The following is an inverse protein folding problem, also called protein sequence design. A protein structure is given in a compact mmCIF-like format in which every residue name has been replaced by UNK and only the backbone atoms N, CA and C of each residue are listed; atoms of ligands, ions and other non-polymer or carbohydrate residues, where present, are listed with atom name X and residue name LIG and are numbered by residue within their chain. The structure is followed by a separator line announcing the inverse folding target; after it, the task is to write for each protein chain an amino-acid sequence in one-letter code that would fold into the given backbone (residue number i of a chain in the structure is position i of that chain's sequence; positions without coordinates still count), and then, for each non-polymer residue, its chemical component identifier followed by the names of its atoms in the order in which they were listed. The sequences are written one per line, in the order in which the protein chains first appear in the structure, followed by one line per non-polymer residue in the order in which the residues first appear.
data_IF_732898635010
#
_entry.id   IF_732898635010
#
_cell.length_a   1.000
_cell.length_b   1.000
_cell.length_c   1.000
_cell.angle_alpha   90.00
_cell.angle_beta   90.00
_cell.angle_gamma   90.00
#
_symmetry.space_group_name_H-M   'P 1'
#
loop_
_entity.id
_entity.type
_entity.pdbx_description
1 polymer ?
#
# COMPACT_ATOMS: atom_id res chain seq x y z
N UNK A 1 1.38 0.31 33.59
CA UNK A 1 0.51 0.97 32.85
C UNK A 1 0.41 2.04 31.33
N UNK A 2 1.40 2.73 31.83
CA UNK A 2 1.95 3.80 31.01
C UNK A 2 2.58 3.61 29.45
N UNK A 3 3.10 2.09 29.48
CA UNK A 3 3.83 1.48 28.29
C UNK A 3 3.09 0.70 27.16
N UNK A 4 1.83 1.00 27.87
CA UNK A 4 0.59 0.59 26.80
C UNK A 4 -0.09 1.49 25.60
N UNK A 5 0.37 2.79 26.66
CA UNK A 5 -0.33 4.10 25.27
C UNK A 5 0.33 4.46 24.22
N UNK A 6 1.53 3.61 23.58
CA UNK A 6 1.94 4.27 22.72
C UNK A 6 1.87 3.06 21.41
N UNK A 7 1.38 2.94 20.41
CA UNK A 7 1.07 2.01 19.53
C UNK A 7 2.74 1.82 19.39
N UNK A 8 3.88 2.01 19.31
CA UNK A 8 5.20 1.95 18.85
C UNK A 8 5.68 0.48 19.70
N UNK A 9 5.15 0.64 21.19
CA UNK A 9 5.69 -0.32 22.10
C UNK A 9 5.08 -1.57 22.13
N UNK A 10 3.27 -1.42 21.60
CA UNK A 10 2.72 -2.51 21.90
C UNK A 10 3.44 -3.34 20.31
N UNK A 11 3.52 -2.96 19.24
CA UNK A 11 3.76 -3.51 18.27
C UNK A 11 5.38 -4.05 18.25
N UNK A 12 6.40 -3.37 19.06
CA UNK A 12 7.36 -4.24 19.54
C UNK A 12 7.57 -5.02 20.34
N UNK A 13 6.60 -5.08 21.95
CA UNK A 13 6.50 -6.10 22.13
C UNK A 13 5.70 -7.30 21.44
N UNK A 14 4.72 -7.77 20.87
CA UNK A 14 4.25 -8.13 19.56
C UNK A 14 5.24 -9.05 18.72
N UNK A 15 5.89 -7.99 18.03
CA UNK A 15 7.49 -8.94 17.49
C UNK A 15 8.57 -9.62 18.41
N UNK A 16 8.22 -9.02 19.61
CA UNK A 16 9.78 -9.99 20.29
C UNK A 16 8.79 -10.80 21.07
N UNK A 17 7.70 -11.10 21.48
CA UNK A 17 6.96 -12.50 21.83
C UNK A 17 7.21 -13.23 20.39
N UNK A 18 6.55 -12.96 19.33
CA UNK A 18 6.76 -13.75 17.94
C UNK A 18 8.64 -14.20 17.79
N UNK A 19 9.23 -13.42 18.12
CA UNK A 19 10.52 -13.95 17.48
C UNK A 19 11.18 -14.83 18.64
N UNK A 20 10.25 -14.60 20.21
CA UNK A 20 11.35 -15.81 21.19
C UNK A 20 10.15 -17.08 20.40
N UNK A 21 9.45 -16.72 20.07
CA UNK A 21 8.17 -18.27 19.65
C UNK A 21 9.51 -18.98 18.47
N UNK A 22 10.64 -18.16 17.59
CA UNK A 22 10.53 -18.49 16.83
C UNK A 22 12.50 -19.08 17.35
N UNK A 23 13.00 -18.60 18.70
CA UNK A 23 14.07 -18.76 19.07
C UNK A 23 14.99 -17.72 17.98
N UNK A 24 14.76 -16.78 17.95
CA UNK A 24 15.48 -15.77 17.37
C UNK A 24 15.90 -14.39 17.96
N UNK A 25 17.14 -13.88 18.28
CA UNK A 25 17.15 -12.97 19.08
C UNK A 25 17.01 -11.39 17.88
N UNK A 26 16.09 -10.45 18.69
CA UNK A 26 16.00 -9.19 18.12
C UNK A 26 17.54 -8.40 18.63
N UNK A 27 17.70 -7.29 17.56
CA UNK A 27 18.41 -6.50 17.57
C UNK A 27 18.21 -5.65 18.93
N UNK A 28 19.12 -5.36 19.40
CA UNK A 28 19.39 -4.06 20.68
C UNK A 28 18.76 -3.10 20.01
N UNK A 29 17.72 -2.24 20.75
CA UNK A 29 16.80 -1.07 20.80
C UNK A 29 18.21 -0.01 20.55
N UNK A 30 17.98 0.98 19.33
CA UNK A 30 19.05 2.07 19.27
C UNK A 30 19.03 2.85 20.60
N UNK A 31 20.39 3.46 21.12
CA UNK A 31 20.66 4.14 21.89
C UNK A 31 19.94 5.78 21.88
N UNK A 32 19.42 6.50 22.60
CA UNK A 32 18.91 7.75 22.44
C UNK A 32 20.00 8.96 22.18
N UNK A 33 21.15 8.23 22.59
CA UNK A 33 22.55 9.06 22.71
C UNK A 33 23.26 9.05 20.97
N UNK A 34 22.71 7.54 20.20
CA UNK A 34 22.92 7.76 18.88
C UNK A 34 21.97 8.51 17.87
N UNK A 35 20.59 8.55 18.50
CA UNK A 35 19.68 9.46 17.30
C UNK A 35 20.11 10.67 17.30
N UNK A 36 21.13 11.01 16.61
CA UNK A 36 21.06 12.46 16.25
C UNK A 36 20.07 13.63 15.97
N UNK A 37 20.41 14.54 16.08
CA UNK A 37 19.19 15.66 16.36
C UNK A 37 18.41 16.34 14.75
N UNK A 38 19.39 15.13 13.77
CA UNK A 38 18.64 15.42 12.21
C UNK A 38 18.12 14.17 12.01
N UNK A 39 16.33 14.45 12.19
CA UNK A 39 15.60 13.37 11.83
C UNK A 39 15.84 13.54 10.10
N UNK A 40 16.47 13.01 9.53
CA UNK A 40 15.77 12.59 8.02
C UNK A 40 14.26 12.20 8.00
N UNK A 41 14.32 13.51 6.46
CA UNK A 41 12.85 13.84 6.53
C UNK A 41 12.46 12.70 4.86
N UNK A 42 11.72 11.79 5.04
CA UNK A 42 11.50 11.12 4.07
C UNK A 42 9.76 11.46 3.62
N UNK A 43 10.06 10.95 2.07
CA UNK A 43 8.52 11.26 1.26
C UNK A 43 7.65 10.52 1.95
N UNK A 44 6.44 11.14 2.58
CA UNK A 44 5.07 10.62 2.91
C UNK A 44 3.92 9.84 2.22
N UNK A 45 2.59 10.60 2.27
CA UNK A 45 1.94 10.03 1.20
C UNK A 45 2.06 10.76 0.32
N UNK A 46 0.97 10.40 -0.67
CA UNK A 46 0.73 11.16 -1.87
C UNK A 46 -0.57 12.01 -1.67
N UNK A 47 -1.08 13.25 -1.68
CA UNK A 47 -2.32 13.83 -2.19
C UNK A 47 -1.92 14.75 -3.05
N UNK A 48 -3.01 14.45 -4.02
CA UNK A 48 -3.51 15.64 -5.24
C UNK A 48 -4.14 16.47 -4.63
N UNK A 49 -3.91 18.31 -5.48
CA UNK A 49 -4.83 19.09 -5.55
C UNK A 49 -6.15 18.46 -5.93
N UNK A 50 -7.22 18.88 -5.36
CA UNK A 50 -8.76 18.67 -5.88
C UNK A 50 -8.82 19.35 -7.10
N UNK A 51 -9.45 19.08 -8.17
CA UNK A 51 -9.40 19.66 -9.07
C UNK A 51 -10.83 21.06 -8.26
N UNK A 52 -10.45 22.17 -8.96
CA UNK A 52 -11.27 23.12 -8.64
C UNK A 52 -12.65 22.98 -9.26
N UNK A 53 -13.92 23.32 -8.34
CA UNK A 53 -15.33 23.49 -8.64
C UNK A 53 -16.20 22.81 -8.27
N UNK A 54 -17.69 22.41 -8.65
CA UNK A 54 -18.33 21.82 -8.00
C UNK A 54 -18.90 20.61 -8.85
N UNK A 55 -18.35 19.00 -8.06
CA UNK A 55 -18.69 18.13 -8.29
C UNK A 55 -19.34 17.78 -7.64
N UNK A 56 -21.05 17.37 -8.45
CA UNK A 56 -22.06 16.34 -8.03
C UNK A 56 -21.34 14.60 -8.37
N UNK A 57 -22.65 13.86 -7.84
CA UNK A 57 -21.90 12.16 -7.60
C UNK A 57 -20.96 11.69 -7.51
N UNK A 58 -20.11 11.86 -6.82
CA UNK A 58 -18.45 11.60 -6.13
C UNK A 58 -18.65 10.32 -5.32
N UNK A 59 -17.51 9.46 -6.31
CA UNK A 59 -17.54 8.44 -5.46
C UNK A 59 -15.83 8.01 -5.24
N UNK A 60 -15.50 7.27 -4.45
CA UNK A 60 -14.32 7.23 -3.96
C UNK A 60 -13.78 5.67 -4.10
N UNK A 61 -12.95 4.98 -4.42
CA UNK A 61 -12.06 4.33 -4.51
C UNK A 61 -10.77 4.13 -3.50
N UNK A 62 -11.15 3.32 -2.76
CA UNK A 62 -10.09 2.81 -1.51
C UNK A 62 -8.95 1.65 -1.85
N UNK A 63 -8.26 1.67 -1.45
CA UNK A 63 -7.18 0.74 -1.80
C UNK A 63 -7.14 -0.22 -0.40
N UNK A 64 -7.63 -1.27 -0.02
CA UNK A 64 -7.58 -1.86 1.20
C UNK A 64 -6.35 -2.13 1.79
N UNK A 65 -6.15 -1.59 2.57
CA UNK A 65 -4.71 -1.35 3.88
C UNK A 65 -3.74 -1.33 2.53
N UNK A 66 -3.68 -0.45 2.19
CA UNK A 66 -2.57 -0.24 1.17
C UNK A 66 -1.09 -0.80 1.26
N UNK A 67 -0.50 -0.01 2.58
CA UNK A 67 0.86 -0.10 3.11
C UNK A 67 1.15 -1.43 3.30
N UNK A 68 0.45 -1.83 4.49
CA UNK A 68 0.60 -2.91 4.84
C UNK A 68 0.12 -4.13 3.73
N UNK A 69 -0.60 -3.93 2.66
CA UNK A 69 -0.10 -5.21 1.87
C UNK A 69 0.95 -4.67 0.92
N UNK A 70 1.29 -3.32 0.73
CA UNK A 70 2.73 -3.33 0.23
C UNK A 70 3.91 -3.91 0.73
N UNK A 71 4.06 -3.97 2.02
CA UNK A 71 4.93 -4.50 3.11
C UNK A 71 4.80 -6.03 3.19
N UNK A 72 3.56 -6.79 2.62
CA UNK A 72 3.47 -7.68 2.41
C UNK A 72 3.55 -8.81 0.62
N UNK A 73 3.57 -7.97 -0.20
CA UNK A 73 3.97 -8.05 -1.32
C UNK A 73 5.42 -8.11 -1.97
N UNK A 74 6.07 -6.98 -1.27
CA UNK A 74 7.09 -6.95 -1.45
C UNK A 74 8.72 -7.45 -0.76
N UNK A 75 7.53 -8.11 0.38
CA UNK A 75 8.14 -8.78 1.72
C UNK A 75 9.43 -7.86 2.31
N UNK A 76 8.96 -6.48 2.47
CA UNK A 76 9.51 -5.38 3.13
C UNK A 76 9.59 -5.86 4.74
N UNK A 77 10.95 -6.06 4.95
CA UNK A 77 11.38 -6.10 6.62
C UNK A 77 12.75 -6.36 6.77
N UNK A 78 13.93 -5.26 7.49
CA UNK A 78 14.93 -5.33 7.83
C UNK A 78 15.91 -6.58 7.42
N UNK A 79 15.35 -7.86 7.56
CA UNK A 79 16.64 -8.69 7.52
C UNK A 79 15.96 -9.44 5.95
N UNK A 80 15.31 -9.05 4.99
CA UNK A 80 14.69 -9.52 3.90
C UNK A 80 15.36 -8.42 2.92
N UNK A 81 16.05 -7.15 3.04
CA UNK A 81 16.91 -6.14 2.58
C UNK A 81 18.17 -6.82 2.17
N UNK A 82 18.03 -6.10 1.16
CA UNK A 82 19.55 -6.85 0.23
C UNK A 82 20.41 -5.69 -0.21
N UNK A 83 19.93 -4.88 -0.81
CA UNK A 83 20.70 -3.83 -1.01
C UNK A 83 19.57 -2.87 -1.41
N UNK A 84 20.52 -1.89 -3.06
CA UNK A 84 19.74 -1.03 -3.56
C UNK A 84 19.99 -0.64 -5.16
N UNK A 85 19.21 -0.58 -5.92
CA UNK A 85 19.24 0.10 -7.30
C UNK A 85 19.85 1.48 -7.35
N UNK A 86 20.78 1.87 -7.68
CA UNK A 86 21.00 3.24 -7.38
C UNK A 86 20.76 4.20 -8.48
N UNK A 87 19.58 5.22 -8.89
CA UNK A 87 19.17 6.04 -9.85
C UNK A 87 17.71 5.11 -10.37
N UNK A 88 17.72 4.18 -9.18
CA UNK A 88 16.01 3.46 -9.99
C UNK A 88 15.05 4.56 -10.13
N UNK A 89 14.50 3.80 -11.45
CA UNK A 89 13.14 4.84 -12.35
C UNK A 89 12.08 3.63 -12.83
N UNK A 90 11.09 3.59 -11.95
CA UNK A 90 10.47 2.37 -12.53
C UNK A 90 9.63 2.13 -14.13
N UNK A 91 9.76 3.80 -14.31
CA UNK A 91 8.79 4.54 -15.03
C UNK A 91 10.04 4.06 -16.56
N UNK A 92 11.09 4.43 -16.17
CA UNK A 92 12.42 4.43 -17.35
C UNK A 92 12.38 3.30 -17.54
N UNK A 93 12.42 2.13 -16.66
CA UNK A 93 12.75 0.76 -16.40
C UNK A 93 11.99 -0.13 -17.84
N UNK A 94 10.65 0.65 -17.19
CA UNK A 94 9.62 -0.57 -18.03
C UNK A 94 9.61 0.20 -19.68
N UNK A 95 10.07 1.48 -19.49
CA UNK A 95 10.06 1.83 -21.15
C UNK A 95 11.66 1.64 -21.76
N UNK A 96 12.42 0.64 -21.48
CA UNK A 96 13.37 0.17 -22.12
C UNK A 96 14.03 1.50 -22.34
N UNK A 97 14.62 2.43 -21.72
CA UNK A 97 15.54 3.50 -22.28
C UNK A 97 17.28 2.96 -22.28
N UNK A 98 17.38 1.68 -22.64
CA UNK A 98 18.54 1.29 -22.62
C UNK A 98 20.43 1.72 -21.26
N UNK A 99 19.56 1.61 -19.98
CA UNK A 99 19.92 2.68 -19.31
C UNK A 99 20.85 1.34 -18.44
N UNK A 100 22.11 1.76 -17.47
CA UNK A 100 22.67 0.89 -17.00
C UNK A 100 22.23 1.25 -15.40
N UNK A 101 22.09 0.08 -14.87
CA UNK A 101 22.12 0.78 -13.27
C UNK A 101 23.18 -0.38 -12.42
N UNK A 102 23.29 0.63 -11.10
CA UNK A 102 24.43 0.18 -10.17
C UNK A 102 23.62 -0.28 -9.05
N UNK A 103 23.94 -1.70 -8.83
CA UNK A 103 23.76 -2.18 -7.20
C UNK A 103 25.07 -2.05 -6.82
N UNK A 104 24.31 -1.53 -5.51
CA UNK A 104 24.77 -1.65 -3.69
C UNK A 104 23.69 -2.92 -2.99
N UNK A 105 24.95 -3.75 -2.98
CA UNK A 105 24.03 -4.72 -1.89
C UNK A 105 25.54 -4.86 -0.44
N UNK A 106 24.93 -4.80 0.68
CA UNK A 106 25.73 -5.06 1.78
C UNK A 106 27.15 -4.15 1.82
N UNK A 107 26.57 -2.38 1.16
CA UNK A 107 27.11 -1.12 1.34
C UNK A 107 28.16 -1.68 0.46
N UNK A 108 28.23 -2.55 -0.80
CA UNK A 108 29.78 -2.88 -1.74
C UNK A 108 28.77 -2.57 -2.83
N UNK A 109 29.45 -1.66 -3.70
CA UNK A 109 28.80 -1.73 -5.64
C UNK A 109 29.18 -3.26 -5.74
N UNK A 110 28.22 -3.79 -6.49
CA UNK A 110 28.39 -4.73 -7.30
C UNK A 110 28.52 -4.60 -8.97
N UNK A 111 28.65 -3.87 -9.54
CA UNK A 111 28.90 -3.78 -10.82
C UNK A 111 27.68 -2.35 -11.28
N UNK A 112 28.12 -3.10 -12.74
CA UNK A 112 26.44 -2.48 -13.42
C UNK A 112 25.74 -3.25 -14.17
N UNK A 113 24.52 -3.62 -14.73
CA UNK A 113 23.53 -4.08 -15.08
C UNK A 113 22.58 -3.32 -16.22
N UNK A 114 22.83 -3.76 -17.47
CA UNK A 114 21.34 -3.62 -18.50
C UNK A 114 20.59 -3.60 -17.63
N UNK A 115 19.49 -3.38 -18.17
CA UNK A 115 18.02 -3.33 -18.05
C UNK A 115 17.81 -5.07 -18.09
N UNK A 116 18.23 -5.30 -19.17
CA UNK A 116 17.60 -7.06 -19.49
C UNK A 116 18.88 -7.51 -18.14
N UNK A 117 19.64 -8.08 -17.63
CA UNK A 117 20.72 -8.53 -16.77
C UNK A 117 19.73 -7.85 -15.47
N UNK A 118 19.51 -6.70 -15.23
CA UNK A 118 18.75 -6.70 -14.20
C UNK A 118 17.16 -7.23 -13.86
N UNK A 119 17.07 -7.43 -14.93
CA UNK A 119 15.83 -8.03 -15.10
C UNK A 119 15.93 -9.74 -15.03
N UNK A 120 16.59 -10.03 -15.49
CA UNK A 120 17.42 -11.54 -15.01
C UNK A 120 17.50 -11.82 -14.17
N UNK A 121 18.39 -10.87 -12.99
CA UNK A 121 18.74 -10.73 -11.87
C UNK A 121 17.46 -10.85 -11.09
N UNK A 122 16.11 -9.96 -10.99
CA UNK A 122 15.00 -10.82 -10.37
C UNK A 122 14.58 -11.67 -10.36
N UNK A 123 14.25 -12.08 -11.67
CA UNK A 123 13.42 -13.91 -11.98
C UNK A 123 14.39 -14.50 -11.61
N UNK A 124 15.84 -14.58 -11.65
CA UNK A 124 17.09 -16.02 -11.35
C UNK A 124 16.86 -16.05 -9.50
N UNK A 125 17.16 -14.75 -9.40
CA UNK A 125 17.57 -14.62 -7.30
C UNK A 125 15.98 -14.23 -6.29
N UNK A 126 14.72 -14.61 -7.12
CA UNK A 126 13.66 -14.38 -6.12
C UNK A 126 13.55 -13.37 -5.66
N UNK A 127 14.12 -12.25 -6.00
CA UNK A 127 14.02 -10.35 -6.07
C UNK A 127 12.51 -9.53 -6.05
N UNK A 128 12.56 -8.82 -5.38
CA UNK A 128 11.73 -7.89 -5.65
C UNK A 128 12.21 -6.37 -5.16
N UNK A 129 11.28 -5.37 -5.80
CA UNK A 129 12.12 -4.00 -5.83
C UNK A 129 11.40 -3.04 -5.65
N UNK A 130 11.69 -1.95 -4.48
CA UNK A 130 10.50 -1.06 -4.04
C UNK A 130 10.75 0.12 -5.05
N UNK A 131 9.86 1.32 -4.97
CA UNK A 131 9.48 2.14 -6.21
C UNK A 131 10.75 3.53 -5.71
N UNK A 132 11.74 3.01 -4.43
CA UNK A 132 12.83 3.46 -4.06
C UNK A 132 14.06 2.94 -4.49
N UNK A 133 13.69 1.67 -5.13
CA UNK A 133 14.75 1.03 -5.45
C UNK A 133 15.26 0.16 -4.77
N UNK A 134 14.86 0.00 -3.27
CA UNK A 134 15.80 -1.05 -2.71
C UNK A 134 15.12 -2.44 -2.93
N UNK A 135 16.29 -3.36 -2.71
CA UNK A 135 16.08 -4.67 -3.14
C UNK A 135 15.67 -5.69 -1.96
N UNK A 136 14.51 -6.49 -1.99
CA UNK A 136 14.30 -7.38 -0.95
C UNK A 136 13.67 -9.10 -1.70
N UNK A 137 14.76 -9.30 -0.61
CA UNK A 137 14.39 -11.60 -0.82
C UNK A 137 12.90 -11.77 -1.12
N UNK A 138 12.63 -12.72 -1.95
CA UNK A 138 10.71 -13.41 -2.02
C UNK A 138 11.20 -14.57 -1.78
N UNK A 139 12.42 -15.14 -1.32
CA UNK A 139 12.36 -17.12 -1.38
C UNK A 139 11.97 -17.40 0.34
N UNK A 140 12.05 -16.63 0.86
CA UNK A 140 11.78 -16.74 2.37
C UNK A 140 11.00 -15.72 2.79
N UNK A 141 10.20 -15.35 3.88
CA UNK A 141 9.02 -14.27 3.98
C UNK A 141 9.84 -14.18 4.97
N UNK A 142 9.49 -12.60 5.24
CA UNK A 142 10.20 -11.95 6.53
C UNK A 142 9.09 -11.76 7.87
N UNK A 143 9.68 -11.40 8.30
CA UNK A 143 9.27 -11.26 9.84
C UNK A 143 8.00 -10.68 10.23
N UNK A 144 8.11 -9.18 9.25
CA UNK A 144 6.95 -8.10 9.54
C UNK A 144 6.02 -8.45 8.27
N UNK A 145 6.34 -9.22 7.68
CA UNK A 145 5.48 -9.32 6.64
C UNK A 145 4.32 -10.81 6.87
N UNK A 146 4.96 -11.79 7.19
CA UNK A 146 4.34 -12.84 8.09
C UNK A 146 3.38 -12.25 9.73
N UNK A 147 3.89 -11.19 10.40
CA UNK A 147 3.33 -10.85 11.12
C UNK A 147 1.63 -10.08 10.44
N UNK A 148 1.91 -9.14 9.60
CA UNK A 148 1.06 -8.75 9.36
C UNK A 148 0.09 -9.41 8.47
N UNK A 149 0.94 -10.35 7.68
CA UNK A 149 -0.43 -11.68 6.87
C UNK A 149 -1.46 -12.38 8.33
N UNK A 150 -0.65 -12.66 9.13
CA UNK A 150 -1.34 -13.15 10.31
C UNK A 150 -2.43 -12.35 10.72
N UNK A 151 -2.19 -11.21 11.61
CA UNK A 151 -3.21 -10.11 11.53
C UNK A 151 -4.14 -9.91 10.68
N UNK A 152 -3.58 -9.65 9.57
CA UNK A 152 -4.84 -9.24 8.43
C UNK A 152 -5.91 -10.53 8.31
N UNK A 153 -5.66 -11.78 8.40
CA UNK A 153 -5.91 -13.07 8.13
C UNK A 153 -7.00 -12.80 9.31
N UNK A 154 -6.81 -12.09 10.61
CA UNK A 154 -7.58 -12.23 11.88
C UNK A 154 -8.53 -11.57 11.54
N UNK A 155 -8.50 -10.20 10.96
CA UNK A 155 -9.08 -9.16 10.81
C UNK A 155 -10.43 -9.84 9.57
N UNK A 156 -9.95 -10.72 8.77
CA UNK A 156 -10.69 -10.88 8.18
C UNK A 156 -11.88 -11.40 8.42
N UNK A 157 -11.04 -12.53 9.43
CA UNK A 157 -12.06 -13.53 10.29
C UNK A 157 -13.26 -13.24 10.82
N UNK A 158 -12.62 -11.98 11.99
CA UNK A 158 -13.28 -10.87 12.85
C UNK A 158 -14.79 -10.41 11.84
N UNK A 159 -14.22 -10.02 10.93
CA UNK A 159 -15.39 -9.41 10.06
C UNK A 159 -15.96 -10.48 9.33
N UNK A 160 -15.71 -11.24 8.99
CA UNK A 160 -16.88 -12.51 8.59
C UNK A 160 -18.34 -12.35 9.98
N UNK A 161 -17.38 -12.81 11.17
CA UNK A 161 -17.95 -13.12 12.24
C UNK A 161 -18.97 -11.98 12.68
N UNK A 162 -18.39 -10.82 12.64
CA UNK A 162 -18.88 -9.73 13.03
C UNK A 162 -20.59 -9.56 12.20
N UNK A 163 -20.16 -9.90 10.26
CA UNK A 163 -21.13 -9.97 9.71
C UNK A 163 -22.24 -11.11 9.82
N UNK A 164 -21.66 -12.13 10.80
CA UNK A 164 -22.96 -13.10 10.63
C UNK A 164 -23.20 -12.86 12.05
N UNK A 165 -23.13 -12.56 13.13
CA UNK A 165 -23.89 -12.35 14.09
C UNK A 165 -24.86 -10.66 13.78
N UNK A 166 -24.41 -9.89 12.78
CA UNK A 166 -25.37 -8.57 12.59
C UNK A 166 -26.35 -9.02 12.22
N UNK A 167 -26.14 -9.90 11.02
CA UNK A 167 -27.19 -10.78 10.28
C UNK A 167 -28.03 -11.43 11.11
N UNK A 168 -27.69 -12.06 11.88
CA UNK A 168 -28.36 -13.06 12.84
C UNK A 168 -29.47 -11.91 14.62
N UNK A 169 -28.91 -10.41 14.36
CA UNK A 169 -29.42 -9.78 14.89
C UNK A 169 -28.66 -10.00 16.56
N UNK A 170 -27.60 -10.49 16.24
CA UNK A 170 -26.97 -10.64 18.06
C UNK A 170 -25.90 -9.75 18.08
N UNK A 171 -26.35 -8.45 18.61
CA UNK A 171 -25.71 -7.26 18.65
C UNK A 171 -24.78 -7.17 19.86
N UNK A 172 -24.75 -8.26 20.55
CA UNK A 172 -23.59 -8.43 21.69
C UNK A 172 -22.43 -9.33 20.99
N UNK A 173 -22.80 -9.94 20.60
CA UNK A 173 -21.40 -10.84 19.56
C UNK A 173 -20.98 -9.93 18.15
N UNK A 174 -21.80 -9.22 17.53
CA UNK A 174 -21.31 -7.86 16.55
C UNK A 174 -20.24 -7.65 16.95
N UNK A 175 -21.05 -6.49 18.22
CA UNK A 175 -20.10 -5.47 19.22
C UNK A 175 -18.74 -6.13 19.53
N UNK A 176 -18.36 -7.05 20.09
CA UNK A 176 -17.58 -7.74 20.25
C UNK A 176 -16.39 -8.05 19.14
N UNK A 177 -17.12 -9.00 17.82
CA UNK A 177 -15.43 -9.26 16.86
C UNK A 177 -15.94 -7.63 16.03
N UNK A 178 -16.49 -6.88 16.17
CA UNK A 178 -16.63 -5.17 15.19
C UNK A 178 -15.29 -4.58 16.14
N UNK A 179 -15.02 -4.54 17.58
CA UNK A 179 -14.34 -4.10 18.04
C UNK A 179 -12.71 -4.83 18.04
N UNK A 180 -13.14 -5.99 18.03
CA UNK A 180 -11.72 -6.95 17.35
C UNK A 180 -11.05 -6.63 16.19
N UNK A 181 -11.91 -6.32 15.05
CA UNK A 181 -11.47 -6.30 13.93
C UNK A 181 -11.11 -5.01 13.50
N UNK A 182 -11.52 -4.12 14.07
CA UNK A 182 -10.88 -2.47 14.56
C UNK A 182 -10.00 -2.37 14.78
N UNK A 183 -9.72 -3.20 16.40
CA UNK A 183 -8.18 -3.04 17.19
C UNK A 183 -7.00 -3.66 15.73
N UNK A 184 -7.63 -5.00 14.79
CA UNK A 184 -6.91 -5.35 14.19
C UNK A 184 -6.37 -4.65 13.04
N UNK A 185 -7.49 -3.28 12.44
CA UNK A 185 -7.14 -2.65 11.80
C UNK A 185 -6.08 -1.34 12.28
N UNK A 186 -6.24 -0.93 13.22
CA UNK A 186 -5.55 0.11 13.88
C UNK A 186 -3.65 -0.75 13.87
N UNK A 187 -3.65 -1.49 14.29
CA UNK A 187 -2.91 -2.47 14.09
C UNK A 187 -1.62 -2.51 13.33
N UNK A 188 -2.49 -3.06 12.30
CA UNK A 188 -2.14 -3.24 10.81
C UNK A 188 -1.33 -1.84 10.24
N UNK A 189 -2.09 -0.68 10.53
CA UNK A 189 -1.80 0.48 9.93
C UNK A 189 -0.91 1.15 10.30
N UNK A 190 -0.76 1.09 11.84
CA UNK A 190 0.45 1.56 12.88
C UNK A 190 1.82 1.01 12.40
N UNK A 191 2.03 -0.48 11.35
CA UNK A 191 3.18 -0.89 11.69
C UNK A 191 4.12 -0.12 10.16
N UNK A 192 3.62 0.20 9.65
CA UNK A 192 4.26 1.22 8.78
C UNK A 192 4.69 2.76 9.72
N UNK A 193 4.03 3.16 10.45
CA UNK A 193 4.11 4.30 11.09
C UNK A 193 5.55 3.87 11.95
N UNK A 194 5.69 2.97 12.71
CA UNK A 194 6.80 2.89 13.51
C UNK A 194 7.67 2.24 12.83
N UNK A 195 7.71 1.85 11.49
CA UNK A 195 9.42 1.25 11.16
C UNK A 195 9.84 3.20 10.45
N UNK A 196 9.48 4.12 10.11
CA UNK A 196 9.76 5.37 10.31
C UNK A 196 9.99 5.94 11.62
N UNK A 197 10.20 5.32 12.94
CA UNK A 197 9.94 5.97 14.24
C UNK A 197 11.39 5.67 15.02
N UNK A 198 12.78 6.35 14.76
CA UNK A 198 13.81 6.20 15.44
C UNK A 198 14.31 5.25 16.87
N UNK A 199 13.23 5.63 17.65
CA UNK A 199 12.59 5.33 18.82
C UNK A 199 12.76 3.46 18.63
N UNK A 200 12.54 3.19 17.57
CA UNK A 200 11.38 1.91 17.24
C UNK A 200 12.70 0.64 17.00
N UNK A 201 12.72 -0.36 17.87
CA UNK A 201 13.78 -1.41 17.48
C UNK A 201 13.96 -1.96 15.94
N UNK A 202 13.32 -1.91 15.15
CA UNK A 202 13.19 -2.00 13.70
C UNK A 202 13.14 -1.41 12.86
N UNK A 203 13.73 0.19 12.94
CA UNK A 203 13.59 1.48 12.44
C UNK A 203 14.53 0.95 10.73
N UNK A 204 13.54 1.24 10.09
CA UNK A 204 14.63 1.48 8.88
C UNK A 204 14.11 2.42 7.88
N UNK A 205 14.94 3.50 7.80
CA UNK A 205 14.20 4.69 6.91
C UNK A 205 14.13 3.95 5.56
N UNK A 206 14.67 3.26 5.01
CA UNK A 206 14.93 2.85 3.45
C UNK A 206 13.30 1.68 3.38
N UNK A 207 13.22 1.11 4.29
CA UNK A 207 12.10 0.38 4.30
C UNK A 207 10.68 1.39 4.62
N UNK A 208 10.82 2.28 5.27
CA UNK A 208 9.79 3.20 5.21
C UNK A 208 9.33 4.42 4.33
N UNK A 209 10.65 4.46 3.81
CA UNK A 209 10.18 4.90 2.30
C UNK A 209 10.16 3.92 1.27
N UNK A 210 10.11 3.01 0.96
CA UNK A 210 9.89 2.11 0.25
C UNK A 210 8.50 1.58 0.33
N UNK A 211 7.94 1.53 1.03
CA UNK A 211 6.44 1.71 1.37
C UNK A 211 5.80 2.64 0.82
N UNK A 212 6.38 4.13 1.58
CA UNK A 212 5.24 5.05 0.92
C UNK A 212 5.65 5.67 -0.59
N UNK A 213 7.04 5.42 -0.94
CA UNK A 213 6.79 5.69 -2.54
C UNK A 213 5.95 4.52 -3.59
N UNK A 214 6.35 3.39 -2.75
CA UNK A 214 5.75 2.76 -3.73
C UNK A 214 4.15 2.85 -3.55
N UNK A 215 3.60 2.88 -2.60
CA UNK A 215 2.14 3.44 -1.98
C UNK A 215 1.97 4.68 -3.30
N UNK A 216 2.57 5.83 -3.15
CA UNK A 216 2.74 6.98 -4.40
C UNK A 216 2.87 6.71 -6.13
N UNK A 217 3.57 5.45 -6.72
CA UNK A 217 3.48 4.61 -7.81
C UNK A 217 2.36 4.07 -7.87
N UNK A 218 1.82 3.39 -6.84
CA UNK A 218 0.53 2.51 -7.06
C UNK A 218 -1.11 3.25 -7.11
N UNK A 219 -0.94 4.82 -6.73
CA UNK A 219 -2.40 5.43 -6.35
C UNK A 219 -1.98 6.42 -7.49
N UNK A 220 -0.71 6.60 -8.21
CA UNK A 220 -0.69 7.40 -9.45
C UNK A 220 -1.10 6.19 -10.49
N UNK A 221 -0.84 5.18 -10.81
CA UNK A 221 -0.75 4.03 -11.86
C UNK A 221 -2.31 3.88 -11.89
N UNK A 222 -3.29 3.68 -10.60
CA UNK A 222 -4.33 3.94 -10.05
C UNK A 222 -4.81 5.09 -10.60
N UNK A 223 -4.86 6.19 -10.27
CA UNK A 223 -5.59 7.32 -11.27
C UNK A 223 -4.91 7.12 -12.97
N UNK A 224 -3.98 6.70 -13.39
CA UNK A 224 -3.98 6.45 -15.23
C UNK A 224 -4.82 5.75 -15.90
N UNK A 225 -5.62 4.47 -14.66
CA UNK A 225 -6.07 3.32 -15.29
C UNK A 225 -7.37 3.83 -15.15
N UNK A 226 -7.89 4.31 -14.30
CA UNK A 226 -9.60 4.98 -13.75
C UNK A 226 -9.52 6.18 -15.13
N UNK A 227 -8.40 6.86 -15.31
CA UNK A 227 -8.41 8.01 -16.87
C UNK A 227 -8.57 7.24 -17.42
N UNK A 228 -7.88 6.43 -18.14
CA UNK A 228 -7.99 4.92 -19.26
C UNK A 228 -9.73 4.96 -19.17
N UNK A 229 -9.86 3.95 -18.30
CA UNK A 229 -11.66 3.76 -18.35
C UNK A 229 -12.19 4.83 -19.00
N UNK A 230 -12.56 6.00 -18.32
CA UNK A 230 -13.28 6.76 -18.53
C UNK A 230 -12.73 7.49 -20.04
N UNK A 231 -11.88 7.79 -20.13
CA UNK A 231 -11.37 8.63 -21.73
C UNK A 231 -11.79 7.10 -23.09
N UNK A 232 -11.48 6.02 -22.70
CA UNK A 232 -12.04 4.97 -23.12
C UNK A 232 -13.53 4.74 -23.91
N UNK A 233 -14.20 5.23 -22.48
CA UNK A 233 -15.75 5.12 -23.40
C UNK A 233 -16.28 6.03 -23.58
N UNK A 234 -15.39 7.54 -22.89
CA UNK A 234 -16.26 9.23 -23.30
C UNK A 234 -15.50 8.90 -24.84
N UNK A 235 -14.42 8.53 -25.18
CA UNK A 235 -13.76 9.33 -26.19
C UNK A 235 -12.89 10.44 -26.31
N UNK A 236 -12.98 10.68 -25.10
CA UNK A 236 -11.83 11.74 -24.64
C UNK A 236 -10.47 11.29 -24.64
N UNK A 237 -9.80 12.26 -24.00
CA UNK A 237 -8.44 12.64 -23.69
C UNK A 237 -8.00 13.56 -22.55
N UNK A 238 -8.80 13.52 -21.65
CA UNK A 238 -9.22 14.30 -20.04
C UNK A 238 -8.84 13.17 -19.21
N UNK A 239 -8.33 14.36 -17.55
CA UNK A 239 -8.15 14.18 -16.35
C UNK A 239 -9.50 14.05 -15.51
N UNK A 240 -10.20 12.91 -15.22
CA UNK A 240 -11.62 12.55 -14.81
C UNK A 240 -11.17 12.26 -13.51
N UNK A 241 -10.11 12.19 -12.44
CA UNK A 241 -9.64 11.74 -11.45
C UNK A 241 -10.15 13.64 -10.89
N UNK A 242 -10.44 13.47 -9.60
CA UNK A 242 -11.01 14.88 -9.00
C UNK A 242 -10.11 15.23 -8.07
N UNK A 243 -9.59 14.26 -7.16
CA UNK A 243 -8.58 14.37 -5.90
C UNK A 243 -8.19 12.49 -5.73
N UNK A 244 -7.22 12.92 -4.74
CA UNK A 244 -6.15 11.85 -4.01
C UNK A 244 -5.60 11.60 -2.93
N UNK A 245 -6.17 10.85 -1.96
CA UNK A 245 -5.56 11.09 -0.44
C UNK A 245 -4.82 9.66 -0.16
N UNK A 246 -3.88 9.98 -0.24
CA UNK A 246 -3.00 8.94 0.16
C UNK A 246 -3.44 7.20 -0.77
N UNK A 247 -4.58 6.54 -0.22
CA UNK A 247 -5.14 5.27 -0.70
C UNK A 247 -6.65 5.56 -1.91
N UNK A 248 -6.91 6.82 -1.65
CA UNK A 248 -7.92 7.08 -2.51
C UNK A 248 -7.96 7.91 -3.34
N UNK A 249 -8.65 7.06 -4.04
CA UNK A 249 -8.96 7.95 -5.82
C UNK A 249 -10.14 8.46 -6.01
N UNK A 250 -10.97 9.70 -6.73
CA UNK A 250 -12.14 10.61 -6.13
C UNK A 250 -12.48 10.79 -7.79
N UNK A 251 -13.35 10.03 -7.96
CA UNK A 251 -14.55 10.05 -9.32
C UNK A 251 -15.50 10.60 -9.55
N UNK A 252 -16.07 11.87 -10.50
CA UNK A 252 -17.90 11.91 -10.84
C UNK A 252 -18.09 11.05 -11.72
N UNK A 253 -19.52 10.09 -11.56
CA UNK A 253 -19.84 9.32 -12.46
C UNK A 253 -20.64 10.04 -13.25
N UNK A 254 -20.85 11.59 -13.01
CA UNK A 254 -21.68 12.26 -14.05
C UNK A 254 -21.78 12.13 -15.61
N UNK A 255 -19.98 12.18 -16.12
CA UNK A 255 -20.09 12.26 -17.26
C UNK A 255 -20.34 10.60 -17.87
N UNK A 256 -19.86 9.53 -17.33
CA UNK A 256 -20.55 8.33 -17.48
C UNK A 256 -22.04 7.89 -17.49
N UNK A 257 -22.84 8.25 -16.94
CA UNK A 257 -24.16 8.61 -16.65
C UNK A 257 -24.63 8.96 -17.56
N UNK A 258 -24.44 10.16 -17.99
CA UNK A 258 -25.02 11.28 -19.23
C UNK A 258 -24.63 10.50 -20.42
N UNK A 259 -23.31 9.73 -20.67
CA UNK A 259 -23.10 8.86 -21.84
C UNK A 259 -24.01 7.56 -22.04
N UNK A 260 -24.67 6.98 -20.84
CA UNK A 260 -25.21 5.86 -21.02
C UNK A 260 -26.70 6.25 -21.70
N UNK A 261 -27.23 7.12 -20.36
CA UNK A 261 -28.76 7.40 -20.08
C UNK A 261 -28.46 8.88 -21.20
N UNK A 262 -28.43 9.15 -22.11
CA UNK A 262 -28.62 10.67 -22.42
C UNK A 262 -30.36 10.51 -22.80
N UNK A 263 -30.39 12.34 -22.30
CA UNK A 263 -32.07 12.43 -22.25
C UNK A 263 -33.12 11.76 -21.25
N UNK A 264 -32.62 10.94 -20.16
CA UNK A 264 -33.28 10.40 -18.98
C UNK A 264 -33.29 11.72 -18.11
N UNK A 265 -34.53 11.58 -17.22
CA UNK A 265 -34.11 12.11 -15.85
C UNK A 265 -34.39 11.11 -14.94
N UNK A 266 -33.24 11.23 -14.43
CA UNK A 266 -32.99 9.97 -12.95
C UNK A 266 -33.11 10.94 -11.67
N UNK A 267 -34.05 10.16 -10.95
CA UNK A 267 -34.32 10.56 -10.04
C UNK A 267 -32.93 9.72 -8.65
N UNK A 268 -32.58 10.71 -7.55
CA UNK A 268 -31.65 10.04 -7.00
C UNK A 268 -31.87 9.26 -6.33
N UNK A 269 -32.26 8.23 -6.18
CA UNK A 269 -32.43 6.74 -5.81
C UNK A 269 -32.11 6.21 -7.30
N UNK A 270 -32.19 6.17 -8.44
CA UNK A 270 -32.04 5.66 -9.64
C UNK A 270 -30.29 6.11 -10.19
N UNK A 271 -30.07 7.37 -9.82
CA UNK A 271 -28.73 7.76 -10.04
C UNK A 271 -27.79 7.42 -9.19
N UNK A 272 -27.99 7.10 -7.77
CA UNK A 272 -27.05 6.42 -6.44
C UNK A 272 -26.97 5.11 -7.30
N UNK A 273 -27.89 4.06 -7.65
CA UNK A 273 -27.81 2.84 -8.35
C UNK A 273 -26.83 2.76 -9.66
N UNK A 274 -27.23 3.93 -10.55
CA UNK A 274 -26.34 4.24 -11.40
C UNK A 274 -24.50 4.66 -11.42
N UNK A 275 -24.41 4.75 -10.32
CA UNK A 275 -23.22 5.21 -9.50
C UNK A 275 -22.22 3.75 -8.70
N UNK A 276 -23.54 3.59 -8.63
CA UNK A 276 -23.00 2.06 -7.26
C UNK A 276 -22.66 1.06 -8.69
N UNK A 277 -23.21 0.97 -9.97
CA UNK A 277 -22.99 0.04 -10.79
C UNK A 277 -21.97 0.62 -12.04
N UNK A 278 -21.30 2.03 -12.03
CA UNK A 278 -19.89 2.43 -12.60
C UNK A 278 -18.79 2.39 -11.67
N UNK A 279 -19.30 2.64 -10.34
CA UNK A 279 -17.76 2.46 -8.95
C UNK A 279 -17.77 0.77 -8.84
N UNK A 280 -18.54 -0.13 -9.67
CA UNK A 280 -18.32 -1.81 -9.15
C UNK A 280 -17.60 -2.00 -10.40
N UNK A 281 -17.87 -1.36 -11.58
CA UNK A 281 -16.93 -1.70 -13.05
C UNK A 281 -15.82 -1.53 -13.19
N UNK A 282 -15.83 0.06 -12.66
CA UNK A 282 -14.27 0.85 -12.47
C UNK A 282 -13.26 0.18 -11.54
N UNK A 283 -13.84 -0.84 -10.72
CA UNK A 283 -13.14 -1.46 -9.44
C UNK A 283 -12.74 -2.42 -9.88
N UNK A 284 -13.77 -2.90 -10.89
CA UNK A 284 -13.50 -4.91 -11.35
C UNK A 284 -12.27 -4.05 -12.39
N UNK A 285 -12.55 -3.65 -12.89
CA UNK A 285 -11.07 -2.54 -14.33
C UNK A 285 -9.75 -2.99 -13.46
N UNK A 286 -9.67 -2.01 -12.48
CA UNK A 286 -8.86 -1.19 -11.43
C UNK A 286 -8.27 -2.70 -10.67
N UNK A 287 -8.90 -3.96 -10.35
CA UNK A 287 -8.57 -4.80 -9.65
C UNK A 287 -7.89 -5.81 -10.74
N UNK A 288 -8.54 -6.01 -11.62
CA UNK A 288 -7.79 -6.82 -13.23
C UNK A 288 -5.77 -6.38 -13.55
N UNK A 289 -6.27 -4.93 -13.31
CA UNK A 289 -4.97 -4.20 -14.23
C UNK A 289 -3.72 -4.38 -12.50
N UNK A 290 -4.03 -4.34 -11.67
CA UNK A 290 -2.44 -4.40 -10.65
C UNK A 290 -1.88 -5.20 -10.94
N UNK A 291 -2.12 -6.15 -11.52
CA UNK A 291 -1.44 -7.60 -11.84
C UNK A 291 -0.10 -7.38 -12.94
N UNK A 292 -0.25 -6.09 -13.87
CA UNK A 292 0.40 -5.56 -14.10
C UNK A 292 1.54 -4.33 -13.37
N UNK A 293 0.83 -4.23 -12.66
CA UNK A 293 1.84 -3.35 -11.88
C UNK A 293 2.90 -3.99 -11.07
N UNK A 294 2.50 -5.45 -10.52
CA UNK A 294 3.09 -5.94 -9.52
C UNK A 294 4.55 -6.88 -10.63
N UNK A 295 4.04 -6.71 -11.27
CA UNK A 295 5.04 -7.28 -13.24
C UNK A 295 6.21 -6.79 -12.98
#
# INVERSE_FOLDING_TARGET
YEDIQYDSRFLEGAILVYLKKLGVVAPNKPDRTEMGSNREKFTGAYVQDPQRGKHDWVYDLDITSMYPSIIMSLNISPETKLGKVVGWNAEEFISKKNKTYSIIMNGKKQGQLTETELQDYFDKNHVSISSNGILYRTDKKGLIPTLLSSWFDKRKEFRKLAKKFGDEGDEEQYGYFNRRQHIQKIVLNSMYGVLGLPVFRFYDLDNAEATTKTGQSLIKFTRKLGNHFYNKELGTDKDYCIYIDTDSVFYSAVPLVKKRYPNVELSDVMMTQRINEIATEVQGFLNNSYNYFAK
#
